data_IF_529163298885
#
_entry.id   IF_529163298885
#
_cell.length_a   1.000
_cell.length_b   1.000
_cell.length_c   1.000
_cell.angle_alpha   90.00
_cell.angle_beta   90.00
_cell.angle_gamma   90.00
#
_symmetry.space_group_name_H-M   'P 1'
#
loop_
_entity.id
_entity.type
_entity.pdbx_description
1 polymer ?
#
# COMPACT_ATOMS: atom_id res chain seq x y z
N UNK A 1 37.18 -21.81 7.76
CA UNK A 1 38.46 -20.91 6.30
C UNK A 1 38.22 -19.84 5.96
N UNK A 2 38.53 -18.65 6.68
CA UNK A 2 38.14 -17.65 5.74
C UNK A 2 39.67 -17.28 5.07
N UNK A 3 39.43 -17.24 3.47
CA UNK A 3 40.67 -16.33 2.92
C UNK A 3 40.01 -15.29 2.31
N UNK A 4 40.62 -14.00 2.63
CA UNK A 4 40.96 -12.64 2.46
C UNK A 4 41.89 -12.30 1.36
N UNK A 5 42.06 -11.78 0.68
CA UNK A 5 42.84 -11.32 -0.27
C UNK A 5 42.66 -9.09 -0.45
N UNK A 6 43.77 -8.73 -0.95
CA UNK A 6 43.97 -7.48 -0.32
C UNK A 6 44.09 -6.40 -0.84
N UNK A 7 43.82 -4.84 -0.41
CA UNK A 7 44.02 -3.55 -1.21
C UNK A 7 44.72 -3.17 -2.59
N UNK A 8 44.18 -2.35 -3.30
CA UNK A 8 45.01 -1.88 -3.98
C UNK A 8 45.69 -0.81 -4.15
N UNK A 9 46.89 0.22 -3.84
CA UNK A 9 47.72 0.96 -3.81
C UNK A 9 47.57 1.97 -4.87
N UNK A 10 47.42 3.23 -4.96
CA UNK A 10 47.90 3.97 -5.66
C UNK A 10 49.33 4.88 -5.74
N UNK A 11 49.58 5.03 -6.84
CA UNK A 11 51.19 5.94 -6.76
C UNK A 11 51.00 7.03 -7.19
N UNK A 12 51.63 7.99 -6.41
CA UNK A 12 51.80 9.22 -6.79
C UNK A 12 52.93 9.64 -8.05
N UNK A 13 52.72 10.65 -8.73
CA UNK A 13 53.74 11.74 -9.11
C UNK A 13 53.42 12.91 -9.49
N UNK A 14 54.41 13.75 -9.65
CA UNK A 14 54.30 15.25 -9.82
C UNK A 14 55.10 15.57 -11.25
N UNK A 15 54.30 16.65 -11.38
CA UNK A 15 54.88 17.81 -12.50
C UNK A 15 56.00 17.66 -13.42
N UNK A 16 55.46 17.92 -14.56
CA UNK A 16 56.35 19.30 -15.42
C UNK A 16 55.65 19.67 -16.11
N UNK A 17 55.88 21.24 -16.14
CA UNK A 17 55.62 22.19 -17.79
C UNK A 17 56.16 21.90 -18.86
N UNK A 18 55.59 22.14 -19.91
CA UNK A 18 56.11 23.36 -20.99
C UNK A 18 55.12 24.28 -21.87
N UNK A 19 55.32 24.84 -21.79
CA UNK A 19 54.92 25.86 -23.03
C UNK A 19 54.75 25.79 -24.29
N UNK A 20 53.43 25.88 -25.19
CA UNK A 20 53.36 26.50 -26.51
C UNK A 20 52.32 27.56 -26.23
N UNK A 21 51.90 29.00 -26.86
CA UNK A 21 51.26 29.98 -27.40
C UNK A 21 51.25 29.47 -28.59
N UNK A 22 49.88 29.44 -28.99
CA UNK A 22 49.44 30.50 -30.38
C UNK A 22 48.11 30.89 -30.39
N UNK A 23 48.29 32.39 -30.51
CA UNK A 23 46.90 33.50 -30.48
C UNK A 23 45.99 33.37 -31.60
N UNK A 24 44.62 33.80 -31.15
CA UNK A 24 43.60 34.64 -31.90
C UNK A 24 42.72 34.98 -31.15
N UNK A 25 42.24 35.87 -31.73
CA UNK A 25 41.33 37.29 -31.39
C UNK A 25 40.10 36.58 -30.45
N UNK A 26 39.77 37.28 -29.99
CA UNK A 26 38.22 37.21 -28.82
C UNK A 26 37.20 37.92 -29.47
N UNK A 27 35.70 38.43 -29.17
CA UNK A 27 34.83 39.15 -29.66
C UNK A 27 34.41 39.72 -28.56
N UNK A 28 33.73 41.24 -28.25
CA UNK A 28 33.05 41.93 -27.44
C UNK A 28 32.07 41.45 -26.42
N UNK A 29 32.22 41.53 -25.04
CA UNK A 29 31.26 41.61 -23.76
C UNK A 29 29.99 42.72 -24.16
N UNK A 30 29.29 42.05 -24.74
CA UNK A 30 27.71 42.74 -24.57
C UNK A 30 27.47 43.44 -23.08
N UNK A 31 27.16 44.56 -23.11
CA UNK A 31 26.36 45.35 -21.43
C UNK A 31 24.67 44.28 -21.46
N UNK A 32 24.64 43.45 -20.34
CA UNK A 32 23.64 43.46 -19.77
C UNK A 32 23.02 44.28 -18.77
N UNK A 33 21.81 45.40 -19.82
CA UNK A 33 20.80 46.01 -18.51
C UNK A 33 20.42 45.64 -17.74
N UNK A 34 20.31 46.32 -16.55
CA UNK A 34 20.01 46.17 -15.35
C UNK A 34 18.20 46.24 -15.71
N UNK A 35 18.11 45.04 -15.04
CA UNK A 35 16.28 44.62 -15.05
C UNK A 35 16.44 45.67 -13.31
N UNK A 36 15.70 46.61 -13.23
CA UNK A 36 15.41 46.77 -11.99
C UNK A 36 13.75 46.44 -11.72
N UNK A 37 13.71 45.12 -11.07
CA UNK A 37 12.59 44.87 -9.86
C UNK A 37 11.98 45.89 -9.20
N UNK A 38 10.91 46.52 -9.03
CA UNK A 38 10.35 47.12 -8.22
C UNK A 38 9.14 46.20 -7.09
N UNK A 39 9.72 45.36 -6.23
CA UNK A 39 9.17 44.55 -5.46
C UNK A 39 8.10 45.60 -4.76
N UNK A 40 6.77 45.68 -5.12
CA UNK A 40 5.58 45.82 -4.70
C UNK A 40 5.37 44.71 -3.42
N UNK A 41 5.18 45.23 -2.13
CA UNK A 41 4.98 44.13 -1.04
C UNK A 41 3.64 43.48 -1.03
N UNK A 42 3.21 42.89 -1.29
CA UNK A 42 1.83 41.75 -0.56
C UNK A 42 2.13 41.41 0.60
N UNK A 43 1.38 41.88 1.53
CA UNK A 43 0.98 41.19 2.96
C UNK A 43 0.92 39.99 2.67
N UNK A 44 1.68 39.24 3.56
CA UNK A 44 1.70 37.77 3.89
C UNK A 44 -0.04 37.57 4.68
N UNK A 45 -0.62 37.18 3.74
CA UNK A 45 -2.10 36.10 4.51
C UNK A 45 -1.74 35.91 6.05
N UNK A 46 -2.82 36.55 6.64
CA UNK A 46 -2.54 35.98 8.53
C UNK A 46 -3.23 34.62 7.97
N UNK A 47 -2.84 33.55 8.54
CA UNK A 47 -3.26 32.29 8.73
C UNK A 47 -4.21 32.20 9.71
N UNK A 48 -5.82 32.13 9.02
CA UNK A 48 -7.16 32.07 9.32
C UNK A 48 -7.37 31.05 9.76
N UNK A 49 -7.10 31.10 11.15
CA UNK A 49 -7.74 29.68 12.53
C UNK A 49 -8.99 29.32 11.99
N UNK A 50 -9.41 28.36 11.51
CA UNK A 50 -10.86 27.47 11.41
C UNK A 50 -10.44 26.71 12.63
N UNK A 51 -11.78 26.72 13.09
CA UNK A 51 -11.68 25.74 14.27
C UNK A 51 -13.16 24.81 13.76
N UNK A 52 -13.31 23.62 13.78
CA UNK A 52 -14.18 22.70 14.25
C UNK A 52 -13.81 21.51 13.73
N UNK A 53 -13.25 20.50 14.24
CA UNK A 53 -13.06 18.77 14.01
C UNK A 53 -12.74 19.05 12.39
N UNK A 54 -11.41 19.10 12.47
CA UNK A 54 -10.94 19.21 11.24
C UNK A 54 -10.93 18.00 10.60
N UNK A 55 -11.18 17.64 9.40
CA UNK A 55 -10.77 16.55 8.59
C UNK A 55 -9.06 16.17 8.55
N UNK A 56 -9.04 15.43 8.54
CA UNK A 56 -7.34 15.27 8.71
C UNK A 56 -6.90 15.42 6.83
N UNK A 57 -5.68 15.87 6.91
CA UNK A 57 -4.77 16.69 5.74
C UNK A 57 -5.02 15.34 4.88
N UNK A 58 -4.54 14.24 5.19
CA UNK A 58 -4.48 13.18 3.93
C UNK A 58 -5.91 13.09 3.52
N UNK A 59 -7.02 12.54 4.22
CA UNK A 59 -8.96 12.53 3.64
C UNK A 59 -8.83 14.11 2.90
N UNK A 60 -8.58 15.20 3.37
CA UNK A 60 -8.58 16.28 2.77
C UNK A 60 -8.21 16.62 1.35
N UNK A 61 -6.46 16.31 1.25
CA UNK A 61 -6.30 15.69 -0.51
C UNK A 61 -6.39 14.91 -1.32
N UNK A 62 -6.83 14.02 -0.72
CA UNK A 62 -7.85 12.62 -1.59
C UNK A 62 -8.82 13.63 -2.21
N UNK A 63 -9.61 14.09 -1.38
CA UNK A 63 -10.85 14.50 -1.78
C UNK A 63 -10.68 16.01 -2.51
N UNK A 64 -9.55 16.40 -2.66
CA UNK A 64 -8.83 17.11 -4.05
C UNK A 64 -9.26 18.61 -3.36
N UNK A 65 -9.63 18.81 -2.16
CA UNK A 65 -9.34 20.19 -1.37
C UNK A 65 -8.25 20.76 -0.78
N UNK A 66 -8.17 22.26 -1.40
CA UNK A 66 -6.79 22.69 -1.12
C UNK A 66 -5.92 22.31 0.18
N UNK A 67 -4.89 22.29 0.20
CA UNK A 67 -4.47 21.92 1.50
C UNK A 67 -3.28 22.36 1.64
N UNK A 68 -2.61 22.69 2.87
CA UNK A 68 -1.29 23.76 2.67
C UNK A 68 -0.03 23.15 2.94
N UNK A 69 0.13 21.47 2.41
CA UNK A 69 1.11 20.87 2.04
C UNK A 69 0.95 19.09 1.78
N UNK A 70 1.68 18.34 0.96
CA UNK A 70 1.26 17.83 0.34
C UNK A 70 1.29 16.68 1.62
N UNK A 71 0.34 15.62 2.18
CA UNK A 71 0.39 14.71 3.00
C UNK A 71 1.24 13.70 2.87
N UNK A 72 1.57 12.80 4.00
CA UNK A 72 2.99 12.11 3.96
C UNK A 72 2.76 10.74 5.12
N UNK A 73 2.79 9.98 4.41
CA UNK A 73 2.95 8.61 5.23
C UNK A 73 3.76 7.63 4.71
N UNK A 74 4.36 6.79 5.05
CA UNK A 74 5.20 5.41 4.49
C UNK A 74 4.44 4.31 4.59
N UNK A 75 4.27 3.70 3.62
CA UNK A 75 4.26 1.55 3.28
C UNK A 75 5.16 1.67 4.73
N UNK A 76 5.04 -0.09 4.55
CA UNK A 76 5.62 -0.33 5.88
C UNK A 76 6.19 0.27 7.14
N UNK A 77 5.08 1.60 7.37
CA UNK A 77 5.53 2.27 7.96
C UNK A 77 5.96 1.82 9.64
N UNK A 78 5.09 0.45 10.24
CA UNK A 78 5.42 -0.30 11.07
C UNK A 78 6.11 -1.45 10.78
N UNK A 79 7.14 -1.88 11.41
CA UNK A 79 8.34 -2.70 11.08
C UNK A 79 9.95 -2.86 11.44
N UNK A 80 10.20 -3.84 10.74
CA UNK A 80 11.45 -4.26 11.29
C UNK A 80 12.81 -2.77 10.98
N UNK A 81 12.37 -1.67 11.03
CA UNK A 81 13.52 -1.04 10.51
C UNK A 81 13.17 -0.02 12.52
N UNK A 82 12.44 -0.20 12.92
CA UNK A 82 12.44 -0.23 14.10
C UNK A 82 12.55 -1.20 15.03
N UNK A 83 13.35 -0.28 16.46
CA UNK A 83 13.43 -1.19 17.48
C UNK A 83 12.46 -1.68 18.09
N UNK A 84 11.54 -0.94 18.19
CA UNK A 84 10.65 -1.56 19.23
C UNK A 84 9.77 -2.43 18.81
N UNK A 85 9.46 -2.24 17.17
CA UNK A 85 8.92 -3.46 16.59
C UNK A 85 9.63 -4.97 16.63
N UNK A 86 10.78 -4.44 16.31
CA UNK A 86 11.78 -5.98 16.66
C UNK A 86 11.46 -6.30 18.27
N UNK A 87 11.68 -5.68 19.27
CA UNK A 87 11.34 -6.29 20.25
C UNK A 87 9.93 -6.83 20.96
N UNK A 88 8.93 -6.60 19.80
CA UNK A 88 7.70 -7.08 20.12
C UNK A 88 8.12 -8.15 19.32
N UNK A 89 8.53 -8.08 18.21
CA UNK A 89 8.89 -9.71 17.36
C UNK A 89 9.48 -10.38 18.07
N UNK A 90 10.65 -10.62 19.03
CA UNK A 90 11.50 -11.55 20.05
C UNK A 90 10.08 -11.13 21.00
N UNK A 91 9.51 -10.86 22.03
CA UNK A 91 8.05 -11.18 22.98
C UNK A 91 6.87 -12.05 22.18
N UNK A 92 7.02 -11.14 21.30
CA UNK A 92 5.25 -12.30 20.57
C UNK A 92 6.04 -12.99 19.18
N UNK A 93 6.77 -14.47 18.86
CA UNK A 93 7.32 -14.63 17.78
C UNK A 93 6.22 -14.51 16.74
N UNK A 94 4.83 -14.86 16.81
CA UNK A 94 3.98 -15.20 15.59
C UNK A 94 3.20 -14.03 15.16
N UNK A 95 3.59 -14.15 13.88
CA UNK A 95 2.87 -12.85 13.42
C UNK A 95 1.29 -12.65 13.57
N UNK A 96 0.73 -14.03 13.71
CA UNK A 96 -0.81 -13.50 13.45
C UNK A 96 -0.96 -13.20 15.57
N UNK A 97 -0.55 -13.68 15.80
CA UNK A 97 -0.38 -13.49 17.46
C UNK A 97 -0.50 -11.45 17.73
N UNK A 98 0.69 -11.39 16.69
CA UNK A 98 0.54 -9.52 16.64
C UNK A 98 -0.32 -8.76 15.86
N UNK A 99 -0.96 -10.05 14.94
CA UNK A 99 -1.69 -8.94 13.71
C UNK A 99 -3.63 -9.37 14.27
N UNK A 100 -3.29 -10.19 15.33
CA UNK A 100 -4.83 -10.63 16.02
C UNK A 100 -5.00 -10.10 17.22
N UNK A 101 -3.91 -9.65 18.10
CA UNK A 101 -4.22 -9.30 19.20
C UNK A 101 -4.53 -7.55 19.18
N UNK A 102 -6.05 -7.19 19.69
CA UNK A 102 -5.96 -5.83 19.49
C UNK A 102 -4.79 -5.01 20.16
N UNK A 103 -4.59 -4.87 21.07
CA UNK A 103 -3.34 -4.32 22.23
C UNK A 103 -2.28 -4.19 21.20
N UNK A 104 -1.66 -5.50 20.69
CA UNK A 104 -0.34 -5.58 19.71
C UNK A 104 -0.91 -4.71 18.28
N UNK A 105 -1.53 -4.79 17.92
CA UNK A 105 -1.94 -3.88 16.65
C UNK A 105 -2.32 -2.90 16.74
N UNK A 106 -2.99 -2.41 17.72
CA UNK A 106 -2.97 -0.62 18.09
C UNK A 106 -1.28 -0.01 18.78
N UNK A 107 -0.62 -1.02 19.20
CA UNK A 107 0.56 -0.82 20.13
C UNK A 107 1.68 -0.66 18.54
N UNK A 108 1.42 -1.53 18.00
CA UNK A 108 2.20 -1.33 16.48
C UNK A 108 2.20 -0.57 15.57
N UNK A 109 0.85 -0.01 15.50
CA UNK A 109 0.28 0.50 14.44
C UNK A 109 0.77 2.12 14.55
N UNK A 110 0.66 2.46 15.79
CA UNK A 110 0.82 3.73 16.52
C UNK A 110 2.48 3.62 16.47
N UNK A 111 3.37 2.99 16.63
CA UNK A 111 4.91 3.16 16.57
C UNK A 111 5.74 4.34 15.48
N UNK A 112 4.68 4.19 14.35
CA UNK A 112 6.16 5.31 13.27
C UNK A 112 4.96 6.57 13.36
N UNK A 113 3.25 6.59 14.20
CA UNK A 113 3.00 7.99 14.28
C UNK A 113 3.70 8.81 15.70
N UNK A 114 3.52 8.05 16.48
CA UNK A 114 4.10 8.40 18.05
C UNK A 114 5.88 8.65 18.08
N UNK A 115 6.44 8.80 16.54
CA UNK A 115 7.55 9.09 16.49
C UNK A 115 7.51 10.52 15.75
N UNK A 116 7.15 10.36 14.15
CA UNK A 116 7.09 10.73 12.73
C UNK A 116 6.12 11.63 12.75
N UNK A 117 5.21 11.76 13.38
CA UNK A 117 3.37 11.95 13.18
C UNK A 117 3.31 12.28 11.68
N UNK A 118 3.51 11.15 10.76
CA UNK A 118 2.86 11.16 9.56
C UNK A 118 1.34 11.51 9.73
N UNK A 119 0.39 12.00 7.98
CA UNK A 119 -0.66 12.25 7.98
C UNK A 119 -1.74 11.06 7.75
N UNK A 120 -0.75 9.52 7.96
CA UNK A 120 -1.55 8.25 7.99
C UNK A 120 -1.45 7.66 8.43
N UNK A 121 -1.80 6.83 9.41
CA UNK A 121 -1.68 6.01 10.32
C UNK A 121 -2.36 4.81 9.97
N UNK A 122 -1.56 3.83 9.25
CA UNK A 122 -2.17 2.78 8.15
C UNK A 122 -2.13 1.40 9.67
N UNK A 123 -3.57 0.54 9.27
CA UNK A 123 -3.69 -0.44 10.40
C UNK A 123 -2.21 -1.46 10.23
N UNK A 124 -2.25 -2.03 11.16
CA UNK A 124 -1.15 -3.49 11.21
C UNK A 124 -1.88 -4.34 11.10
N UNK A 125 -2.31 -5.16 10.12
CA UNK A 125 -2.50 -6.47 9.84
C UNK A 125 -2.31 -7.05 8.67
N UNK A 126 -2.80 -8.59 8.17
CA UNK A 126 -1.82 -8.86 6.48
C UNK A 126 -3.09 -9.11 5.95
N UNK A 127 -3.06 -8.65 4.47
CA UNK A 127 -4.21 -9.11 3.53
C UNK A 127 -4.89 -10.83 3.38
N UNK A 128 -3.75 -11.59 4.24
CA UNK A 128 -4.38 -12.72 3.90
C UNK A 128 -5.65 -13.55 5.18
N UNK A 129 -5.47 -12.19 5.89
CA UNK A 129 -6.19 -12.42 7.61
C UNK A 129 -7.79 -12.68 7.41
N UNK A 130 -8.37 -12.49 6.16
CA UNK A 130 -9.60 -13.04 5.77
C UNK A 130 -10.26 -14.17 5.60
N UNK A 131 -9.09 -15.26 5.11
CA UNK A 131 -8.85 -16.41 3.98
C UNK A 131 -9.27 -17.02 5.17
N UNK A 132 -9.14 -17.34 6.83
CA UNK A 132 -9.85 -18.18 7.50
C UNK A 132 -11.04 -18.61 7.89
N UNK A 133 -11.81 -17.10 7.62
CA UNK A 133 -13.45 -16.91 7.96
C UNK A 133 -13.70 -17.34 6.16
N UNK A 134 -13.33 -17.21 5.10
CA UNK A 134 -13.36 -17.76 3.96
C UNK A 134 -13.61 -19.24 3.44
N UNK A 135 -12.92 -19.92 4.62
CA UNK A 135 -12.87 -21.38 4.48
C UNK A 135 -11.83 -21.55 3.96
N UNK A 136 -10.61 -21.45 4.08
CA UNK A 136 -9.17 -21.22 3.16
C UNK A 136 -8.18 -21.26 4.43
N UNK A 137 -7.86 -22.20 5.14
CA UNK A 137 -6.94 -22.91 6.30
C UNK A 137 -5.37 -21.90 5.37
N UNK A 138 -4.50 -21.27 6.32
CA UNK A 138 -3.27 -20.87 6.00
C UNK A 138 -2.14 -20.53 7.11
N UNK A 139 -1.30 -20.41 7.26
CA UNK A 139 -0.42 -20.12 8.37
C UNK A 139 0.39 -19.23 8.00
N UNK A 140 2.01 -18.57 8.17
CA UNK A 140 2.75 -18.02 8.22
C UNK A 140 3.93 -18.80 8.90
N UNK A 141 4.17 -18.88 8.23
CA UNK A 141 5.69 -20.28 8.49
C UNK A 141 7.21 -19.33 8.43
N UNK A 142 7.55 -19.11 9.53
CA UNK A 142 8.82 -18.51 9.67
C UNK A 142 10.24 -18.78 8.54
N UNK A 143 10.53 -17.71 7.79
CA UNK A 143 11.02 -17.83 6.47
C UNK A 143 10.62 -18.40 5.29
N UNK A 144 9.85 -18.59 5.16
CA UNK A 144 8.53 -19.05 4.15
C UNK A 144 7.99 -18.39 3.50
N UNK A 145 6.93 -17.69 4.76
CA UNK A 145 5.99 -16.48 4.59
C UNK A 145 4.83 -17.54 4.50
N UNK A 146 3.59 -16.93 3.98
CA UNK A 146 1.93 -17.33 3.78
C UNK A 146 2.21 -18.86 2.95
N UNK A 147 1.49 -20.12 4.05
CA UNK A 147 1.43 -21.01 3.26
C UNK A 147 0.00 -21.33 3.10
N UNK A 148 -0.72 -21.63 1.88
CA UNK A 148 -2.22 -22.15 1.92
C UNK A 148 -2.47 -23.87 1.88
N UNK A 149 -2.42 -24.33 2.86
CA UNK A 149 -2.52 -25.83 3.13
C UNK A 149 -3.26 -26.50 1.78
N UNK A 150 -4.44 -26.39 1.65
CA UNK A 150 -5.05 -26.65 0.38
C UNK A 150 -5.13 -26.07 -0.56
N UNK A 151 -4.48 -25.30 -1.72
CA UNK A 151 -4.76 -24.79 -2.89
C UNK A 151 -5.82 -25.01 -4.11
N UNK A 152 -6.45 -23.86 -4.09
CA UNK A 152 -7.59 -23.85 -4.69
C UNK A 152 -7.36 -24.05 -6.53
N UNK A 153 -7.59 -25.28 -6.81
CA UNK A 153 -7.90 -25.55 -8.17
C UNK A 153 -8.33 -26.30 -9.33
N UNK A 154 -9.79 -26.77 -8.43
CA UNK A 154 -10.49 -27.39 -9.09
C UNK A 154 -12.61 -26.51 -8.56
N UNK A 155 -12.64 -26.39 -9.32
CA UNK A 155 -14.30 -26.31 -9.44
C UNK A 155 -14.72 -26.55 -7.98
N UNK A 156 -14.61 -27.91 -7.69
CA UNK A 156 -14.86 -28.65 -5.95
C UNK A 156 -14.30 -27.62 -4.93
N UNK A 157 -13.14 -27.64 -5.12
CA UNK A 157 -12.29 -26.95 -4.17
C UNK A 157 -12.83 -25.03 -3.77
N UNK A 158 -13.19 -24.08 -5.03
CA UNK A 158 -13.72 -23.07 -5.25
C UNK A 158 -15.28 -23.04 -4.54
N UNK A 159 -15.97 -23.57 -4.91
CA UNK A 159 -17.64 -23.88 -4.19
C UNK A 159 -17.12 -24.15 -3.02
N UNK A 160 -16.47 -24.84 -1.94
CA UNK A 160 -15.90 -24.73 -0.59
C UNK A 160 -15.73 -23.52 -0.09
N UNK A 161 -15.67 -22.50 -0.83
CA UNK A 161 -15.04 -21.02 -0.23
C UNK A 161 -16.26 -20.41 -0.21
N UNK A 162 -16.53 -20.05 1.44
CA UNK A 162 -17.12 -19.22 1.98
C UNK A 162 -17.40 -17.59 1.87
N UNK A 163 -18.25 -16.74 1.64
CA UNK A 163 -18.67 -15.04 1.65
C UNK A 163 -18.12 -15.00 3.46
N UNK A 164 -17.34 -14.17 3.28
CA UNK A 164 -16.61 -13.43 4.57
C UNK A 164 -17.44 -12.32 5.30
N UNK A 165 -17.23 -12.87 6.35
CA UNK A 165 -18.55 -12.20 7.57
C UNK A 165 -17.12 -11.37 8.62
N UNK A 166 -17.29 -10.18 8.07
CA UNK A 166 -16.37 -9.80 9.28
C UNK A 166 -16.37 -9.42 10.68
N UNK A 167 -17.34 -9.65 11.22
CA UNK A 167 -17.86 -8.81 12.54
C UNK A 167 -17.90 -10.73 13.36
N UNK A 168 -17.79 -11.89 12.67
CA UNK A 168 -18.06 -12.44 13.07
C UNK A 168 -16.10 -13.38 13.35
N UNK A 169 -15.56 -12.99 12.33
CA UNK A 169 -14.28 -13.74 11.91
C UNK A 169 -12.89 -12.67 12.51
N UNK A 170 -13.07 -11.08 12.54
CA UNK A 170 -12.09 -10.63 12.85
C UNK A 170 -13.20 -9.32 13.83
N UNK A 171 -13.81 -9.46 14.66
CA UNK A 171 -14.15 -8.30 15.64
C UNK A 171 -12.63 -7.12 16.48
N UNK A 172 -11.59 -8.10 16.28
CA UNK A 172 -10.37 -7.67 16.96
C UNK A 172 -9.92 -6.64 15.86
N UNK A 173 -10.23 -6.35 14.19
CA UNK A 173 -9.85 -5.70 13.44
C UNK A 173 -10.39 -4.10 13.99
N UNK A 174 -12.07 -4.63 13.99
CA UNK A 174 -12.74 -3.54 14.20
C UNK A 174 -12.76 -2.81 15.56
N UNK A 175 -12.58 -3.25 16.55
CA UNK A 175 -12.16 -2.81 17.92
C UNK A 175 -10.40 -2.28 17.91
N UNK A 176 -9.82 -2.57 17.00
CA UNK A 176 -8.06 -1.82 16.91
C UNK A 176 -8.31 -0.66 16.06
N UNK A 177 -9.32 -0.87 15.17
CA UNK A 177 -9.64 0.42 13.75
C UNK A 177 -10.28 1.70 15.15
N UNK A 178 -10.92 1.65 15.66
CA UNK A 178 -12.08 2.64 16.68
C UNK A 178 -10.77 3.05 17.62
N UNK A 179 -9.94 2.04 18.22
CA UNK A 179 -9.16 2.47 19.15
C UNK A 179 -7.91 3.41 18.81
N UNK A 180 -7.72 2.93 17.41
CA UNK A 180 -6.39 3.96 16.60
C UNK A 180 -7.34 5.30 16.19
N UNK A 181 -8.11 5.27 16.04
CA UNK A 181 -9.36 6.55 15.49
C UNK A 181 -9.13 7.30 16.77
N UNK A 182 -9.51 6.85 18.25
CA UNK A 182 -9.68 7.40 19.11
C UNK A 182 -8.36 8.06 19.79
N UNK A 183 -7.16 7.55 19.49
CA UNK A 183 -5.74 7.41 19.61
C UNK A 183 -5.18 8.78 18.91
N UNK A 184 -5.62 8.38 17.44
CA UNK A 184 -5.13 9.57 16.46
C UNK A 184 -6.00 10.63 16.68
N UNK A 185 -6.67 11.19 16.92
CA UNK A 185 -8.06 11.72 16.50
C UNK A 185 -8.16 12.16 15.16
N UNK A 186 -8.17 13.77 14.83
CA UNK A 186 -7.78 13.87 13.60
C UNK A 186 -6.85 14.72 13.23
N UNK A 187 -5.40 14.22 13.98
CA UNK A 187 -4.05 14.66 13.77
C UNK A 187 -3.75 14.36 12.53
N UNK A 188 -3.88 12.71 12.31
CA UNK A 188 -3.85 11.76 11.24
C UNK A 188 -4.70 10.97 10.57
N UNK A 189 -5.03 10.38 9.51
CA UNK A 189 -6.16 9.65 8.76
C UNK A 189 -5.61 8.11 9.25
N UNK A 190 -7.10 7.09 9.88
CA UNK A 190 -6.58 5.85 10.02
C UNK A 190 -6.81 5.32 8.31
N UNK A 191 -5.95 4.71 8.21
CA UNK A 191 -6.35 3.80 6.60
C UNK A 191 -6.45 2.26 7.45
N UNK A 192 -7.66 2.13 7.06
CA UNK A 192 -7.96 0.49 6.56
C UNK A 192 -6.85 -0.02 5.45
N UNK A 193 -7.11 -1.26 5.24
CA UNK A 193 -6.85 -2.06 3.68
C UNK A 193 -7.30 -3.66 3.87
N UNK A 194 -7.05 -3.47 2.46
CA UNK A 194 -7.51 -4.91 2.03
C UNK A 194 -6.76 -5.41 1.04
N UNK A 195 -7.03 -6.88 0.51
CA UNK A 195 -5.82 -7.64 -0.84
C UNK A 195 -6.86 -7.82 -1.93
N UNK A 196 -6.55 -7.17 -3.13
CA UNK A 196 -7.44 -7.78 -4.35
C UNK A 196 -7.52 -8.79 -4.39
N UNK A 197 -8.75 -9.15 -5.22
CA UNK A 197 -9.31 -10.00 -5.23
C UNK A 197 -8.56 -10.93 -6.29
N UNK A 198 -7.43 -10.74 -7.34
CA UNK A 198 -6.89 -11.26 -8.36
C UNK A 198 -5.11 -11.68 -7.45
N UNK A 199 -4.94 -10.78 -6.43
CA UNK A 199 -3.66 -10.80 -5.42
C UNK A 199 -4.16 -11.82 -4.45
N UNK A 200 -5.32 -12.42 -4.02
CA UNK A 200 -5.82 -13.05 -2.78
C UNK A 200 -5.78 -14.28 -3.10
N UNK A 201 -6.58 -14.32 -5.26
CA UNK A 201 -6.56 -15.73 -5.83
C UNK A 201 -5.10 -16.43 -6.05
N UNK A 202 -4.20 -15.53 -6.47
CA UNK A 202 -3.05 -15.49 -6.36
C UNK A 202 -2.27 -16.41 -5.21
N UNK A 203 -2.43 -16.15 -4.27
CA UNK A 203 -2.30 -16.78 -2.95
C UNK A 203 -2.49 -18.11 -2.59
N UNK A 204 -3.75 -18.31 -2.90
CA UNK A 204 -4.86 -19.41 -2.55
C UNK A 204 -4.70 -20.38 -3.62
N UNK A 205 -4.37 -20.21 -4.95
CA UNK A 205 -4.20 -21.07 -6.24
C UNK A 205 -2.75 -21.65 -6.07
N UNK A 206 -1.53 -20.83 -5.85
CA UNK A 206 -0.41 -21.31 -5.87
C UNK A 206 0.01 -21.96 -4.50
N UNK A 207 -0.51 -21.51 -3.50
CA UNK A 207 -0.06 -22.08 -2.35
C UNK A 207 0.10 -21.60 -1.60
N UNK A 208 1.13 -19.85 -1.77
CA UNK A 208 1.27 -19.29 -0.90
C UNK A 208 2.23 -18.08 -1.92
N UNK A 209 3.40 -17.27 -1.26
CA UNK A 209 4.08 -16.79 -2.27
C UNK A 209 5.31 -16.94 -3.92
N UNK A 210 4.34 -16.74 -4.93
CA UNK A 210 5.09 -17.45 -5.97
C UNK A 210 6.06 -16.29 -7.00
N UNK A 211 6.80 -16.75 -7.41
CA UNK A 211 7.92 -15.95 -8.39
C UNK A 211 7.11 -15.56 -10.29
N UNK A 212 6.73 -16.91 -10.10
CA UNK A 212 5.97 -16.45 -11.61
C UNK A 212 4.54 -16.78 -11.77
N UNK A 213 3.99 -17.01 -10.96
CA UNK A 213 2.48 -17.35 -10.98
C UNK A 213 1.98 -18.36 -11.91
N UNK A 214 2.62 -19.33 -12.19
CA UNK A 214 2.65 -20.26 -13.11
C UNK A 214 1.32 -21.09 -12.82
N UNK A 215 0.72 -21.45 -12.05
CA UNK A 215 -0.29 -21.74 -11.03
C UNK A 215 -2.16 -21.24 -11.75
N UNK A 216 -1.88 -20.17 -11.67
CA UNK A 216 -2.66 -18.88 -11.47
C UNK A 216 -2.96 -18.54 -12.54
N UNK A 217 -1.35 -18.25 -13.33
CA UNK A 217 -1.84 -18.26 -14.81
C UNK A 217 -2.81 -19.58 -15.82
N UNK A 218 -1.63 -20.84 -15.31
CA UNK A 218 -2.02 -22.12 -15.98
C UNK A 218 -4.06 -21.83 -15.79
N UNK A 219 -4.52 -21.89 -14.68
CA UNK A 219 -6.07 -21.81 -14.14
C UNK A 219 -6.92 -20.89 -14.78
N UNK A 220 -6.25 -19.26 -15.17
CA UNK A 220 -6.46 -18.25 -15.61
C UNK A 220 -6.77 -18.49 -17.68
N UNK A 221 -5.99 -18.93 -17.81
CA UNK A 221 -5.85 -19.36 -19.51
C UNK A 221 -6.16 -21.63 -20.01
N UNK A 222 -6.99 -22.04 -18.87
CA UNK A 222 -7.19 -23.15 -19.17
C UNK A 222 -8.75 -23.56 -18.79
N UNK A 223 -8.84 -23.12 -17.73
CA UNK A 223 -10.41 -22.94 -16.78
C UNK A 223 -10.62 -21.61 -16.38
N UNK A 224 -10.79 -20.65 -17.22
CA UNK A 224 -11.40 -19.54 -17.23
C UNK A 224 -11.81 -18.97 -15.56
N UNK A 225 -13.86 -20.07 -16.28
CA UNK A 225 -14.84 -19.80 -15.22
C UNK A 225 -14.33 -20.09 -13.55
N UNK A 226 -13.44 -21.28 -13.63
CA UNK A 226 -13.24 -21.62 -12.30
C UNK A 226 -12.66 -20.20 -11.57
N UNK A 227 -11.35 -19.53 -12.09
CA UNK A 227 -10.85 -18.48 -11.74
C UNK A 227 -12.31 -17.59 -11.66
N UNK A 228 -12.80 -16.78 -12.23
CA UNK A 228 -13.70 -15.98 -12.46
C UNK A 228 -14.27 -16.36 -11.26
N UNK A 229 -15.14 -17.36 -10.81
CA UNK A 229 -15.63 -17.89 -9.39
C UNK A 229 -14.97 -17.63 -8.54
N UNK A 230 -13.83 -18.11 -8.00
CA UNK A 230 -13.22 -17.28 -6.81
C UNK A 230 -12.84 -15.90 -6.93
N UNK A 231 -12.62 -15.11 -8.03
CA UNK A 231 -12.64 -14.08 -8.13
C UNK A 231 -13.88 -13.20 -7.78
N UNK A 232 -15.03 -14.12 -7.71
CA UNK A 232 -16.14 -13.06 -7.55
C UNK A 232 -16.48 -13.47 -6.07
N UNK A 233 -15.80 -14.63 -5.55
CA UNK A 233 -15.92 -14.52 -3.97
C UNK A 233 -15.21 -13.78 -3.29
N UNK A 234 -14.34 -13.73 -3.74
CA UNK A 234 -13.19 -12.72 -3.20
C UNK A 234 -13.92 -11.26 -3.23
N UNK A 235 -14.37 -11.23 -4.66
CA UNK A 235 -14.75 -9.41 -4.65
C UNK A 235 -16.16 -9.05 -3.65
N UNK A 236 -17.10 -9.82 -3.67
CA UNK A 236 -18.53 -10.04 -2.80
C UNK A 236 -17.53 -9.63 -1.24
N UNK A 237 -16.80 -10.54 -0.75
CA UNK A 237 -16.10 -10.80 0.38
C UNK A 237 -15.28 -9.36 0.86
N UNK A 238 -14.10 -8.61 0.28
CA UNK A 238 -13.15 -7.76 0.33
C UNK A 238 -14.50 -5.99 0.30
N UNK A 239 -15.27 -6.07 -0.44
CA UNK A 239 -16.13 -5.29 -0.48
C UNK A 239 -16.89 -5.18 0.60
N UNK A 240 -17.07 -6.21 1.77
CA UNK A 240 -18.13 -6.39 2.63
C UNK A 240 -16.64 -6.28 3.84
N UNK A 241 -15.50 -6.37 3.63
CA UNK A 241 -14.63 -5.83 4.63
C UNK A 241 -14.68 -4.48 4.40
N UNK A 242 -13.82 -4.03 3.40
CA UNK A 242 -13.92 -2.25 3.27
C UNK A 242 -14.92 -1.98 3.76
N UNK A 243 -16.01 -1.92 4.18
CA UNK A 243 -17.59 -1.33 4.47
C UNK A 243 -17.16 -1.46 6.45
N UNK A 244 -16.91 -3.07 6.63
CA UNK A 244 -16.98 -3.36 8.16
C UNK A 244 -15.53 -2.28 8.74
N UNK A 245 -14.74 -2.06 7.47
CA UNK A 245 -13.41 -1.05 8.25
C UNK A 245 -13.71 0.57 8.39
N UNK A 246 -14.38 0.30 7.65
CA UNK A 246 -15.15 1.97 7.35
C UNK A 246 -16.00 2.18 9.01
N UNK A 247 -16.96 1.13 8.56
CA UNK A 247 -17.99 1.72 9.59
C UNK A 247 -17.28 1.32 11.41
N UNK A 248 -16.46 1.14 11.31
CA UNK A 248 -15.21 0.78 12.66
C UNK A 248 -13.83 2.20 12.76
N UNK A 249 -14.30 2.81 12.15
CA UNK A 249 -13.00 3.68 12.02
C UNK A 249 -12.15 4.19 10.91
N UNK A 250 -12.33 3.44 10.02
CA UNK A 250 -11.28 3.42 8.54
C UNK A 250 -11.96 4.81 8.26
N UNK A 251 -10.28 5.89 7.86
CA UNK A 251 -11.39 7.05 7.09
C UNK A 251 -10.69 7.30 5.36
N UNK A 252 -10.06 6.03 5.14
CA UNK A 252 -9.98 5.66 3.85
C UNK A 252 -9.19 4.26 3.56
N UNK A 253 -9.45 3.28 2.71
CA UNK A 253 -9.10 2.13 2.78
C UNK A 253 -8.27 1.60 1.48
N UNK A 254 -6.82 1.36 1.55
CA UNK A 254 -6.18 1.25 0.78
C UNK A 254 -6.47 -0.56 0.02
N UNK A 255 -6.83 -0.82 -1.28
CA UNK A 255 -6.41 -2.07 -1.78
C UNK A 255 -5.57 -2.16 -2.51
N UNK A 256 -4.65 -3.84 -1.77
CA UNK A 256 -3.44 -4.14 -2.69
C UNK A 256 -3.72 -4.86 -3.22
N UNK A 257 -3.41 -4.39 -4.58
CA UNK A 257 -3.60 -5.41 -5.81
C UNK A 257 -1.63 -5.34 -6.47
N UNK A 258 -0.89 -6.06 -5.30
CA UNK A 258 0.32 -6.42 -5.11
C UNK A 258 0.78 -7.24 -6.45
N UNK A 259 0.24 -7.69 -7.04
CA UNK A 259 0.06 -9.02 -8.13
C UNK A 259 -0.47 -8.40 -9.50
N UNK A 260 -1.25 -7.48 -9.54
CA UNK A 260 -1.66 -7.22 -10.89
C UNK A 260 -0.74 -7.06 -12.16
N UNK A 261 0.38 -6.55 -11.92
CA UNK A 261 1.65 -7.01 -12.87
C UNK A 261 2.03 -8.03 -13.58
N UNK A 262 1.66 -8.91 -12.91
CA UNK A 262 1.74 -10.48 -13.70
C UNK A 262 1.18 -10.69 -14.66
N UNK A 263 0.36 -9.73 -15.11
CA UNK A 263 -0.72 -9.95 -16.13
C UNK A 263 -0.19 -8.83 -16.78
N UNK A 264 -0.74 -9.80 -18.09
CA UNK A 264 -0.58 -8.52 -19.24
C UNK A 264 -1.89 -7.67 -19.69
N UNK A 265 -1.49 -6.00 -20.04
CA UNK A 265 -3.03 -5.23 -20.00
C UNK A 265 -3.95 -5.75 -20.45
N UNK A 266 -4.59 -6.79 -21.03
CA UNK A 266 -5.81 -7.85 -21.56
C UNK A 266 -6.13 -8.38 -20.63
N UNK A 267 -5.10 -9.43 -20.23
CA UNK A 267 -5.13 -9.71 -18.71
C UNK A 267 -5.67 -9.55 -17.87
N UNK A 268 -5.39 -8.42 -16.99
CA UNK A 268 -5.85 -7.28 -16.40
C UNK A 268 -7.08 -6.77 -16.07
N UNK A 269 -7.39 -6.68 -17.37
CA UNK A 269 -8.89 -6.22 -17.72
C UNK A 269 -9.73 -7.29 -18.05
N UNK A 270 -9.00 -8.35 -17.43
CA UNK A 270 -10.10 -9.79 -17.33
C UNK A 270 -10.51 -10.22 -16.23
N UNK A 271 -9.36 -10.33 -15.36
CA UNK A 271 -9.20 -11.06 -14.05
C UNK A 271 -8.42 -10.20 -12.59
N UNK A 272 -8.39 -8.81 -12.99
CA UNK A 272 -8.35 -7.77 -12.05
C UNK A 272 -9.32 -6.53 -12.16
N UNK A 273 -9.46 -5.80 -12.67
CA UNK A 273 -9.89 -4.44 -13.35
C UNK A 273 -11.50 -4.88 -13.01
N UNK A 274 -11.85 -5.81 -13.93
CA UNK A 274 -13.59 -5.87 -13.29
C UNK A 274 -14.18 -6.01 -11.79
N UNK A 275 -13.51 -7.11 -10.96
CA UNK A 275 -13.71 -7.12 -9.47
C UNK A 275 -12.44 -6.12 -9.08
N UNK A 276 -12.13 -5.31 -8.68
CA UNK A 276 -11.80 -3.81 -8.75
C UNK A 276 -12.92 -3.01 -8.89
N UNK A 277 -13.52 -2.83 -9.61
CA UNK A 277 -14.29 -1.81 -10.55
C UNK A 277 -15.81 -2.16 -9.79
N UNK A 278 -16.08 -3.77 -9.35
CA UNK A 278 -16.96 -4.22 -8.93
C UNK A 278 -16.84 -3.57 -7.17
N UNK A 279 -16.00 -4.08 -6.53
CA UNK A 279 -15.58 -3.66 -5.28
C UNK A 279 -15.67 -2.01 -5.12
N UNK A 280 -14.96 -0.97 -5.67
CA UNK A 280 -15.38 0.32 -5.63
C UNK A 280 -17.08 0.23 -5.75
N UNK A 281 -18.05 0.07 -6.87
CA UNK A 281 -18.77 0.46 -7.12
C UNK A 281 -19.91 -0.13 -5.99
N UNK A 282 -19.55 -1.48 -5.70
CA UNK A 282 -20.65 -1.84 -4.04
C UNK A 282 -19.95 -1.78 -2.92
N UNK A 283 -18.75 -1.05 -2.66
CA UNK A 283 -18.73 -0.03 -1.61
C UNK A 283 -19.27 1.54 -1.68
N UNK A 284 -19.19 2.32 -2.86
CA UNK A 284 -19.82 3.11 -2.84
C UNK A 284 -21.19 3.71 -2.61
N UNK A 285 -21.51 2.21 -2.82
CA UNK A 285 -23.59 2.64 -2.79
C UNK A 285 -23.78 2.47 -1.16
N UNK A 286 -22.84 2.43 -0.42
CA UNK A 286 -23.27 2.80 0.88
C UNK A 286 -22.18 3.43 1.58
N UNK A 287 -21.01 3.45 0.85
CA UNK A 287 -19.69 4.50 1.57
C UNK A 287 -19.83 5.62 0.23
N UNK A 288 -20.73 6.34 -0.15
CA UNK A 288 -20.06 7.11 -1.17
C UNK A 288 -18.90 8.19 -1.16
N UNK A 289 -18.46 9.01 0.77
CA UNK A 289 -17.37 9.70 0.61
C UNK A 289 -16.31 8.69 1.21
N UNK A 290 -16.36 7.76 1.65
CA UNK A 290 -15.04 6.61 1.60
C UNK A 290 -14.29 6.51 0.74
N UNK A 291 -12.52 7.44 0.76
CA UNK A 291 -11.66 7.76 -0.08
C UNK A 291 -11.38 6.09 0.06
N UNK A 292 -10.85 5.20 -1.55
CA UNK A 292 -10.39 4.04 -1.78
C UNK A 292 -9.42 4.22 -2.49
N UNK A 293 -8.48 3.86 -1.99
CA UNK A 293 -6.74 3.96 -2.80
C UNK A 293 -6.28 2.35 -3.29
N UNK A 294 -5.60 2.50 -4.70
CA UNK A 294 -5.10 1.65 -5.44
C UNK A 294 -4.23 1.61 -5.60
N UNK A 295 -3.49 0.61 -4.84
CA UNK A 295 -2.11 0.12 -4.73
C UNK A 295 -1.70 -0.60 -5.60
N UNK A 296 -0.93 -1.03 -6.72
CA UNK A 296 -0.63 -1.64 -7.28
C UNK A 296 0.91 -1.51 -8.28
N UNK A 297 1.75 -2.63 -7.66
CA UNK A 297 3.10 -2.29 -7.77
C UNK A 297 3.68 -2.86 -9.10
N UNK A 298 4.41 -2.08 -9.43
CA UNK A 298 5.20 -1.57 -10.79
C UNK A 298 4.25 -2.03 -12.10
N UNK A 299 2.97 -1.12 -11.98
CA UNK A 299 1.55 -0.63 -12.69
C UNK A 299 2.15 0.23 -14.11
N UNK A 300 3.39 0.47 -13.82
CA UNK A 300 3.41 1.56 -15.27
C UNK A 300 2.73 1.19 -16.85
N UNK A 301 2.83 -0.44 -16.92
CA UNK A 301 2.08 -0.32 -17.93
C UNK A 301 0.88 -0.62 -17.91
N UNK A 302 0.08 -0.43 -16.89
CA UNK A 302 -1.53 -0.54 -16.82
C UNK A 302 -2.06 1.16 -16.08
N UNK A 303 -1.23 1.71 -16.17
CA UNK A 303 -1.67 3.00 -15.80
C UNK A 303 -2.91 3.91 -16.04
N UNK A 304 -3.37 3.83 -17.34
CA UNK A 304 -4.21 4.13 -18.19
C UNK A 304 -5.69 3.66 -17.84
N UNK A 305 -5.24 2.23 -17.07
CA UNK A 305 -6.48 1.36 -16.81
C UNK A 305 -6.97 1.56 -15.34
N UNK A 306 -5.72 1.75 -14.96
CA UNK A 306 -6.15 1.41 -13.08
C UNK A 306 -7.47 3.20 -12.55
N UNK A 307 -7.24 3.98 -13.52
CA UNK A 307 -8.77 5.18 -13.49
C UNK A 307 -10.30 4.47 -13.65
N UNK A 308 -10.26 3.79 -14.33
CA UNK A 308 -11.10 2.92 -15.09
C UNK A 308 -11.78 2.17 -14.21
N UNK A 309 -11.32 1.35 -13.09
CA UNK A 309 -11.65 0.83 -11.64
C UNK A 309 -12.58 1.97 -10.41
N UNK A 310 -12.40 3.00 -11.28
CA UNK A 310 -13.14 4.37 -10.26
C UNK A 310 -12.47 4.47 -8.67
N UNK A 311 -11.68 4.02 -8.37
CA UNK A 311 -10.74 4.55 -6.70
C UNK A 311 -10.68 6.18 -6.75
N UNK A 312 -10.13 6.55 -5.95
CA UNK A 312 -10.36 8.16 -5.67
C UNK A 312 -8.66 8.30 -5.96
N UNK A 313 -7.95 6.88 -5.63
CA UNK A 313 -6.35 7.49 -5.95
C UNK A 313 -5.23 6.47 -5.79
N UNK A 314 -4.84 6.50 -6.98
CA UNK A 314 -3.66 5.51 -7.75
C UNK A 314 -2.68 5.39 -7.29
#
# INVERSE_FOLDING_TARGET
MATACPPLSLPSTSLLRSDRRSARAGPARRRLSAVRCTAVGEAVAEASTVGTAEEPLLVSAIRGKKVERPPVWLMRQAGRYMKSYQSLCERYPSFRERSENVDLVVEISLQPWKVFKPDGVILFSDILTPLPGMNIPFDIVKGKGPVIYDPLRTAAAVNEVKEFIPEEWVPYVGQALNLLRDEVKNEAAVLGFVGAPFTLASYCVEGGSSKNFTMIKKLAFSEPEILHNLLQKFTTSMANYIKYQADNGAQAVQIFDSWATELSPADFEEFSLPYLKQIVDNVKETHPDLPLILYASGSGGLLERLPLTGVDVV
#
